data_IF_619640246523
#
_entry.id   IF_619640246523
#
_cell.length_a   1.000
_cell.length_b   1.000
_cell.length_c   1.000
_cell.angle_alpha   90.00
_cell.angle_beta   90.00
_cell.angle_gamma   90.00
#
_symmetry.space_group_name_H-M   'P 1'
#
loop_
_entity.id
_entity.type
_entity.pdbx_description
1 polymer ?
#
# COMPACT_ATOMS: atom_id res chain seq x y z
N UNK A 1 -24.02 12.28 -20.56
CA UNK A 1 -22.94 11.62 -19.71
C UNK A 1 -21.99 12.76 -20.52
N UNK A 2 -21.30 13.76 -20.40
CA UNK A 2 -20.86 14.49 -20.39
C UNK A 2 -19.27 14.40 -20.61
N UNK A 3 -18.62 15.04 -21.77
CA UNK A 3 -16.98 14.70 -22.20
C UNK A 3 -16.33 14.88 -20.89
N UNK A 4 -16.73 15.60 -19.59
CA UNK A 4 -16.24 15.95 -18.46
C UNK A 4 -15.17 15.14 -17.24
N UNK A 5 -15.55 13.58 -17.68
CA UNK A 5 -15.53 12.26 -16.80
C UNK A 5 -14.09 12.26 -16.81
N UNK A 6 -13.41 12.75 -17.90
CA UNK A 6 -11.69 12.01 -18.03
C UNK A 6 -10.84 13.12 -17.73
N UNK A 7 -11.09 14.53 -17.06
CA UNK A 7 -10.46 15.31 -17.39
C UNK A 7 -10.58 15.96 -15.99
N UNK A 8 -8.87 16.08 -15.67
CA UNK A 8 -8.62 16.51 -13.91
C UNK A 8 -7.87 17.75 -14.09
N UNK A 9 -8.74 18.52 -12.96
CA UNK A 9 -7.66 19.64 -13.62
C UNK A 9 -6.80 19.92 -12.04
N UNK A 10 -5.24 20.27 -11.77
CA UNK A 10 -4.66 20.29 -10.85
C UNK A 10 -4.72 21.95 -10.32
N UNK A 11 -5.59 22.31 -9.72
CA UNK A 11 -5.05 23.41 -8.70
C UNK A 11 -4.12 24.04 -8.15
N UNK A 12 -3.38 24.43 -8.99
CA UNK A 12 -2.23 24.82 -8.00
C UNK A 12 -2.04 26.47 -7.64
N UNK A 13 -1.51 26.78 -5.97
CA UNK A 13 -0.99 28.22 -5.67
C UNK A 13 0.36 28.45 -6.55
N UNK A 14 -0.43 29.80 -6.51
CA UNK A 14 1.07 30.75 -7.39
C UNK A 14 2.44 30.59 -6.96
N UNK A 15 3.26 30.54 -7.54
CA UNK A 15 4.90 29.82 -7.30
C UNK A 15 5.12 28.50 -6.27
N UNK A 16 4.06 27.66 -6.22
CA UNK A 16 4.24 26.35 -5.10
C UNK A 16 5.42 25.93 -5.97
N UNK A 17 5.63 25.48 -7.66
CA UNK A 17 6.60 24.70 -8.33
C UNK A 17 7.67 25.29 -8.23
N UNK A 18 8.69 25.02 -8.18
CA UNK A 18 10.29 25.91 -8.44
C UNK A 18 10.45 25.80 -9.73
N UNK A 19 10.12 24.36 -10.50
CA UNK A 19 10.35 23.99 -11.61
C UNK A 19 8.67 23.44 -12.44
N UNK A 20 8.25 24.68 -12.79
CA UNK A 20 6.75 24.37 -13.50
C UNK A 20 7.04 23.42 -14.51
N UNK A 21 8.15 23.86 -15.47
CA UNK A 21 8.08 22.59 -16.61
C UNK A 21 8.12 21.06 -16.09
N UNK A 22 9.31 21.03 -15.71
CA UNK A 22 8.94 19.67 -14.76
C UNK A 22 7.65 19.66 -14.30
N UNK A 23 7.51 19.57 -13.53
CA UNK A 23 5.56 19.71 -12.85
C UNK A 23 5.03 19.12 -14.22
N UNK A 24 4.43 20.20 -15.11
CA UNK A 24 3.66 19.40 -16.22
C UNK A 24 4.04 18.74 -16.78
N UNK A 25 5.31 18.10 -17.20
CA UNK A 25 5.65 17.35 -17.64
C UNK A 25 5.31 15.76 -16.75
N UNK A 26 5.63 15.95 -15.81
CA UNK A 26 5.34 15.04 -14.67
C UNK A 26 3.86 14.64 -14.62
N UNK A 27 2.92 15.42 -14.73
CA UNK A 27 1.30 15.56 -14.85
C UNK A 27 1.03 15.28 -15.93
N UNK A 28 1.39 15.87 -17.24
CA UNK A 28 1.07 15.16 -18.55
C UNK A 28 1.26 13.79 -18.85
N UNK A 29 2.39 13.18 -18.21
CA UNK A 29 2.78 11.52 -18.57
C UNK A 29 1.97 10.60 -17.38
N UNK A 30 1.42 11.41 -16.43
CA UNK A 30 1.03 10.48 -15.63
C UNK A 30 -1.01 10.56 -15.86
N UNK A 31 -1.40 11.50 -16.24
CA UNK A 31 -2.46 11.94 -16.77
C UNK A 31 -2.71 10.70 -18.32
N UNK A 32 -1.69 10.87 -18.96
CA UNK A 32 -1.31 9.88 -20.49
C UNK A 32 -1.94 8.72 -20.40
N UNK A 33 -0.63 8.01 -19.16
CA UNK A 33 -1.08 6.85 -18.51
C UNK A 33 -2.27 6.09 -18.36
N UNK A 34 -2.94 6.98 -18.15
CA UNK A 34 -4.54 6.51 -17.33
C UNK A 34 -5.28 6.99 -18.61
N UNK A 35 -5.13 7.60 -19.41
CA UNK A 35 -6.29 7.56 -20.21
C UNK A 35 -6.56 9.40 -20.39
N UNK A 36 -6.37 10.13 -19.42
CA UNK A 36 -7.25 11.10 -18.73
C UNK A 36 -6.61 12.44 -19.58
N UNK A 37 -7.44 13.56 -19.55
CA UNK A 37 -6.58 14.93 -19.79
C UNK A 37 -6.88 15.92 -18.57
N UNK A 38 -6.31 17.03 -18.92
CA UNK A 38 -5.95 17.98 -17.83
C UNK A 38 -4.73 18.71 -17.65
N UNK A 39 -4.31 19.39 -16.72
CA UNK A 39 -2.99 19.77 -16.09
C UNK A 39 -3.04 20.84 -15.15
N UNK A 40 -1.97 21.70 -15.00
CA UNK A 40 -2.04 22.38 -13.64
C UNK A 40 -2.75 23.53 -14.09
N UNK A 41 -3.64 24.48 -13.24
CA UNK A 41 -4.48 25.29 -13.68
C UNK A 41 -4.44 26.25 -12.49
N UNK A 42 -4.66 27.45 -12.59
CA UNK A 42 -4.58 28.30 -11.48
C UNK A 42 -5.86 28.73 -10.72
N UNK A 43 -6.88 27.91 -11.31
CA UNK A 43 -8.70 27.56 -11.02
C UNK A 43 -9.13 26.57 -11.71
N UNK A 44 -10.04 25.40 -11.11
CA UNK A 44 -10.69 24.28 -12.12
C UNK A 44 -11.59 25.12 -12.37
N UNK A 45 -11.87 24.42 -13.91
CA UNK A 45 -13.09 25.06 -14.87
C UNK A 45 -14.15 24.45 -14.87
N UNK A 46 -14.24 23.31 -14.06
CA UNK A 46 -16.21 23.00 -13.58
C UNK A 46 -15.92 21.37 -13.21
N UNK A 47 -14.64 20.78 -12.43
CA UNK A 47 -15.25 19.68 -12.22
C UNK A 47 -15.12 19.59 -10.55
N UNK A 48 -16.16 18.61 -10.38
CA UNK A 48 -16.61 18.28 -8.78
C UNK A 48 -15.86 17.89 -7.88
N UNK A 49 -14.67 16.97 -8.75
CA UNK A 49 -13.39 16.50 -8.13
C UNK A 49 -11.85 17.10 -8.68
N UNK A 50 -11.38 17.76 -7.65
CA UNK A 50 -9.57 18.48 -8.22
C UNK A 50 -8.84 17.71 -6.98
N UNK A 51 -7.32 18.09 -8.04
CA UNK A 51 -6.16 18.06 -7.42
C UNK A 51 -5.98 18.97 -6.77
N UNK A 52 -5.68 19.41 -5.51
CA UNK A 52 -4.91 20.70 -5.16
C UNK A 52 -4.04 20.67 -4.85
N UNK A 53 -3.16 21.58 -5.22
CA UNK A 53 -1.79 21.85 -4.22
C UNK A 53 -1.65 22.95 -3.55
N UNK A 54 -1.52 23.26 -2.71
CA UNK A 54 -1.84 24.86 -2.05
C UNK A 54 -0.73 25.52 -1.62
N UNK A 55 0.59 24.81 -1.55
CA UNK A 55 1.94 25.24 -1.39
C UNK A 55 2.26 25.87 0.00
N UNK A 56 3.17 26.58 0.57
CA UNK A 56 3.46 26.79 1.91
C UNK A 56 2.93 28.63 2.53
N UNK A 57 1.93 28.34 3.15
CA UNK A 57 1.29 29.99 3.54
C UNK A 57 0.37 30.03 2.15
N UNK A 58 0.23 29.83 1.00
CA UNK A 58 -0.91 30.23 0.46
C UNK A 58 -2.22 29.16 0.60
N UNK A 59 -3.24 29.70 0.69
CA UNK A 59 -4.57 28.77 0.67
C UNK A 59 -5.24 28.45 -0.56
N UNK A 60 -5.62 27.40 -1.28
CA UNK A 60 -6.52 27.67 -2.21
C UNK A 60 -7.70 27.19 -1.38
N UNK A 61 -8.93 27.94 -1.87
CA UNK A 61 -10.24 27.53 -1.03
C UNK A 61 -10.48 26.54 -1.57
N UNK A 62 -10.39 25.68 -0.70
CA UNK A 62 -11.03 23.91 -1.04
C UNK A 62 -12.45 23.37 -1.12
N UNK A 63 -13.03 25.09 -0.67
CA UNK A 63 -14.37 24.60 -0.42
C UNK A 63 -15.42 24.85 -1.80
N UNK A 64 -14.47 25.56 -3.04
CA UNK A 64 -15.10 25.29 -3.87
C UNK A 64 -15.99 24.08 -4.65
N UNK A 65 -15.07 22.69 -4.00
CA UNK A 65 -15.01 21.53 -4.95
C UNK A 65 -15.96 20.77 -3.87
N UNK A 66 -16.30 19.66 -4.48
CA UNK A 66 -17.13 18.30 -3.82
C UNK A 66 -16.09 17.82 -3.47
N UNK A 67 -14.76 17.60 -4.38
CA UNK A 67 -14.11 16.72 -3.82
C UNK A 67 -12.31 16.84 -4.19
N UNK A 68 -11.89 16.65 -3.12
CA UNK A 68 -10.26 17.07 -3.18
C UNK A 68 -9.19 16.27 -2.90
N UNK A 69 -8.65 16.08 -3.83
CA UNK A 69 -6.69 14.89 -3.27
C UNK A 69 -6.06 16.47 -2.93
N UNK A 70 -5.71 16.68 -1.71
CA UNK A 70 -4.51 17.70 -1.59
C UNK A 70 -3.63 16.86 -1.64
N UNK A 71 -2.54 17.75 -1.95
CA UNK A 71 -1.38 17.41 -2.41
C UNK A 71 -0.33 18.33 -1.78
N UNK A 72 0.38 17.64 -0.47
CA UNK A 72 2.01 18.46 0.13
C UNK A 72 2.68 18.35 -0.22
N UNK A 73 3.68 19.20 -0.64
CA UNK A 73 5.14 18.40 -0.93
C UNK A 73 6.00 17.90 0.58
N UNK A 74 5.85 18.48 1.41
CA UNK A 74 6.86 18.57 2.70
C UNK A 74 5.39 17.43 3.74
N UNK A 75 5.95 17.66 4.43
CA UNK A 75 5.60 16.60 5.50
C UNK A 75 4.93 17.29 6.29
N UNK A 76 3.34 17.20 6.94
CA UNK A 76 2.55 18.20 7.14
C UNK A 76 1.25 17.14 8.11
N UNK A 77 1.10 17.87 8.73
CA UNK A 77 -0.47 17.12 9.18
C UNK A 77 -1.40 16.88 8.85
N UNK A 78 -1.99 15.71 8.46
CA UNK A 78 -3.52 15.30 7.91
C UNK A 78 -4.47 16.07 8.13
N UNK A 79 -4.65 16.66 6.51
CA UNK A 79 -6.11 17.54 6.32
C UNK A 79 -7.20 16.46 6.48
N UNK A 80 -8.22 16.54 7.31
CA UNK A 80 -9.60 15.78 7.56
C UNK A 80 -10.59 16.89 7.31
N UNK A 81 -10.49 17.93 6.64
CA UNK A 81 -11.92 18.28 6.06
C UNK A 81 -12.99 17.93 5.36
N UNK A 82 -13.78 18.00 5.18
CA UNK A 82 -15.00 16.97 4.76
C UNK A 82 -14.88 16.74 3.20
N UNK A 83 -14.75 17.53 2.76
CA UNK A 83 -14.05 17.54 1.13
C UNK A 83 -12.63 17.17 0.93
N UNK A 84 -12.01 16.75 1.96
CA UNK A 84 -10.90 16.37 1.07
C UNK A 84 -10.82 14.85 1.25
N UNK A 85 -10.90 14.43 0.32
CA UNK A 85 -10.81 12.73 0.18
C UNK A 85 -9.75 11.60 0.29
N UNK A 86 -8.26 12.98 -0.10
CA UNK A 86 -7.20 11.84 -0.08
C UNK A 86 -5.68 13.16 0.57
N UNK A 87 -5.26 13.38 1.10
CA UNK A 87 -4.40 13.60 1.43
C UNK A 87 -2.74 12.95 1.34
N UNK A 88 -2.21 13.31 0.60
CA UNK A 88 -1.05 13.17 -0.28
C UNK A 88 0.48 14.03 0.19
N UNK A 89 0.62 13.54 1.23
CA UNK A 89 2.02 14.11 1.68
C UNK A 89 3.52 14.16 1.63
N UNK A 90 4.72 14.73 2.07
CA UNK A 90 5.45 14.43 2.06
C UNK A 90 6.44 13.45 0.90
N UNK A 91 5.81 13.43 -0.36
CA UNK A 91 6.19 12.99 -1.32
C UNK A 91 6.94 13.63 -2.13
N UNK A 92 7.13 14.86 -1.89
CA UNK A 92 7.66 15.39 -2.92
C UNK A 92 6.76 15.65 -4.76
N UNK A 93 7.38 15.41 -5.91
CA UNK A 93 6.94 16.18 -7.09
C UNK A 93 5.98 14.61 -7.46
N UNK A 94 6.61 13.69 -7.01
CA UNK A 94 5.67 12.42 -7.14
C UNK A 94 4.36 12.23 -6.49
N UNK A 95 4.20 13.10 -5.44
CA UNK A 95 2.83 13.32 -4.80
C UNK A 95 1.61 13.70 -5.83
N UNK A 96 2.14 14.52 -7.03
CA UNK A 96 1.17 14.70 -7.96
C UNK A 96 0.62 13.53 -9.01
N UNK A 97 1.92 12.55 -9.28
CA UNK A 97 1.23 11.37 -9.63
C UNK A 97 -0.04 10.33 -8.88
N UNK A 98 0.59 10.17 -7.42
CA UNK A 98 -0.36 9.28 -6.67
C UNK A 98 -1.53 10.49 -6.44
N UNK A 99 -2.04 11.31 -6.71
CA UNK A 99 -2.90 12.39 -6.48
C UNK A 99 -3.94 12.04 -7.65
N UNK A 100 -3.05 12.39 -9.18
CA UNK A 100 -4.14 11.47 -10.10
C UNK A 100 -4.23 9.90 -10.48
N UNK A 101 -3.58 9.10 -10.20
CA UNK A 101 -3.67 8.03 -9.75
C UNK A 101 -5.22 7.52 -8.59
N UNK A 102 -4.97 8.13 -7.50
CA UNK A 102 -6.08 8.55 -6.47
C UNK A 102 -7.22 9.03 -6.97
N UNK A 103 -7.44 10.45 -7.95
CA UNK A 103 -8.46 10.61 -8.23
C UNK A 103 -9.33 9.31 -9.35
N UNK A 104 -8.29 8.92 -10.21
CA UNK A 104 -8.68 7.97 -11.62
C UNK A 104 -9.54 6.93 -10.58
N UNK A 105 -8.22 5.81 -10.06
CA UNK A 105 -8.72 4.63 -8.93
C UNK A 105 -10.48 5.10 -8.39
N UNK A 106 -10.25 6.19 -7.69
CA UNK A 106 -11.62 6.28 -7.01
C UNK A 106 -12.83 6.63 -8.07
N UNK A 107 -12.86 7.20 -8.85
CA UNK A 107 -13.87 7.68 -10.51
C UNK A 107 -13.99 6.57 -10.71
N UNK A 108 -13.28 5.75 -11.46
CA UNK A 108 -13.46 4.78 -11.95
C UNK A 108 -13.38 3.04 -11.70
N UNK A 109 -12.82 2.91 -10.90
CA UNK A 109 -13.00 1.39 -9.79
C UNK A 109 -13.21 2.22 -8.55
N UNK A 110 -14.40 2.34 -8.09
CA UNK A 110 -14.40 2.66 -6.90
C UNK A 110 -14.52 1.63 -6.06
N UNK A 111 -13.71 1.57 -4.65
CA UNK A 111 -14.10 0.50 -3.82
C UNK A 111 -15.21 0.99 -2.51
N UNK A 112 -16.07 0.46 -1.62
CA UNK A 112 -16.11 0.29 -0.82
C UNK A 112 -15.55 0.55 0.88
N UNK A 113 -15.65 1.75 1.74
CA UNK A 113 -14.64 1.83 2.89
C UNK A 113 -15.54 1.15 3.51
N UNK A 114 -14.55 0.22 4.63
CA UNK A 114 -15.63 -0.39 5.79
C UNK A 114 -14.67 -0.28 6.87
N UNK A 115 -14.99 0.29 8.27
CA UNK A 115 -14.39 0.53 9.19
C UNK A 115 -13.98 -0.89 9.74
N UNK A 116 -12.97 -0.68 10.73
CA UNK A 116 -12.62 -1.93 11.28
C UNK A 116 -12.29 -1.11 13.08
N UNK A 117 -12.54 0.13 13.23
CA UNK A 117 -12.32 0.43 14.33
C UNK A 117 -12.59 1.86 14.65
N UNK A 118 -12.24 2.90 15.70
CA UNK A 118 -13.02 4.37 15.45
C UNK A 118 -11.81 5.13 15.43
N UNK A 119 -10.73 4.91 14.90
CA UNK A 119 -10.15 5.90 14.28
C UNK A 119 -10.02 6.24 12.98
N UNK A 120 -9.66 7.10 11.88
CA UNK A 120 -10.23 7.00 10.74
C UNK A 120 -9.08 6.62 9.86
N UNK A 121 -8.07 6.14 10.64
CA UNK A 121 -6.71 5.09 9.82
C UNK A 121 -7.30 3.92 9.89
N UNK A 122 -7.82 3.10 10.68
CA UNK A 122 -9.02 2.11 11.11
C UNK A 122 -9.73 2.02 10.09
N UNK A 123 -9.74 1.86 8.77
CA UNK A 123 -10.52 1.53 7.72
C UNK A 123 -9.78 -0.01 6.23
N UNK A 124 -10.45 -0.18 5.84
CA UNK A 124 -10.22 -0.61 4.56
C UNK A 124 -10.85 -0.22 3.20
N UNK A 125 -10.56 -0.54 2.19
CA UNK A 125 -10.99 -0.40 0.87
C UNK A 125 -11.23 -1.64 0.19
N UNK A 126 -12.73 -1.96 0.02
CA UNK A 126 -13.47 -3.58 -0.28
C UNK A 126 -13.80 -3.46 -1.44
N UNK A 127 -12.84 -4.11 -2.62
CA UNK A 127 -13.15 -4.07 -3.79
C UNK A 127 -13.92 -5.59 -4.28
N UNK A 128 -15.22 -5.96 -4.49
CA UNK A 128 -15.71 -7.16 -5.04
C UNK A 128 -15.98 -7.67 -6.55
N UNK A 129 -15.40 -8.37 -6.77
CA UNK A 129 -15.64 -8.96 -8.12
C UNK A 129 -17.31 -9.08 -8.43
N UNK A 130 -17.74 -8.74 -9.98
CA UNK A 130 -19.33 -8.87 -10.61
C UNK A 130 -19.25 -10.72 -10.15
N UNK A 131 -20.64 -11.06 -9.57
CA UNK A 131 -21.11 -12.14 -9.43
C UNK A 131 -21.93 -12.58 -7.79
N UNK A 132 -21.97 -13.36 -7.38
CA UNK A 132 -22.66 -13.95 -5.62
C UNK A 132 -21.73 -14.70 -4.90
N UNK A 133 -20.31 -15.05 -5.43
CA UNK A 133 -19.50 -15.65 -4.56
C UNK A 133 -19.92 -16.67 -4.01
N UNK A 134 -18.92 -17.44 -2.52
CA UNK A 134 -17.88 -16.59 -2.42
C UNK A 134 -16.90 -16.57 -2.76
N UNK A 135 -16.55 -15.10 -2.71
CA UNK A 135 -15.02 -15.01 -3.45
C UNK A 135 -13.51 -15.35 -2.51
N UNK A 136 -12.75 -15.88 -2.86
CA UNK A 136 -11.13 -15.38 -2.14
C UNK A 136 -11.08 -14.06 -2.27
N UNK A 137 -10.28 -13.94 -1.15
CA UNK A 137 -9.80 -12.71 -0.76
C UNK A 137 -8.19 -12.17 -0.45
N UNK A 138 -7.84 -11.34 -1.61
CA UNK A 138 -6.79 -10.96 -1.40
C UNK A 138 -6.98 -9.70 -0.45
N UNK A 139 -6.12 -9.81 1.27
CA UNK A 139 -5.60 -8.65 1.67
C UNK A 139 -4.55 -8.13 1.62
N UNK A 140 -4.42 -7.20 1.55
CA UNK A 140 -3.20 -6.15 0.70
C UNK A 140 -2.78 -5.17 1.84
N UNK A 141 -1.71 -5.23 2.75
CA UNK A 141 -1.11 -4.32 3.15
C UNK A 141 0.28 -3.53 2.65
N UNK A 142 0.29 -2.36 2.56
CA UNK A 142 0.62 -1.23 1.73
C UNK A 142 2.18 -1.35 2.75
N UNK A 143 3.34 -1.00 1.71
CA UNK A 143 4.62 -0.57 2.37
C UNK A 143 5.23 0.91 2.43
N UNK A 144 6.19 1.57 2.62
CA UNK A 144 6.46 3.00 2.71
C UNK A 144 7.17 3.29 4.34
N UNK A 145 7.76 1.58 4.66
CA UNK A 145 8.85 1.99 5.57
C UNK A 145 8.06 2.33 6.83
N UNK A 146 7.10 2.09 7.30
CA UNK A 146 6.26 2.16 8.38
C UNK A 146 5.78 3.93 8.36
N UNK A 147 6.29 4.82 7.61
CA UNK A 147 5.79 5.97 7.71
C UNK A 147 4.57 6.68 7.36
N UNK A 148 3.72 7.66 7.83
CA UNK A 148 2.85 8.09 8.04
C UNK A 148 2.36 8.90 6.62
N UNK A 149 3.36 9.33 6.02
CA UNK A 149 2.98 9.82 4.35
C UNK A 149 2.82 9.07 3.62
N UNK A 150 2.86 7.31 4.08
CA UNK A 150 2.24 6.65 2.85
C UNK A 150 0.89 5.60 3.25
N UNK A 151 -0.13 5.50 2.71
CA UNK A 151 -1.33 5.29 2.72
C UNK A 151 -1.55 4.12 1.27
N UNK A 152 -2.86 3.00 2.22
CA UNK A 152 -3.26 2.10 1.35
C UNK A 152 -2.95 2.44 -0.21
N UNK A 153 -3.18 3.85 -0.72
CA UNK A 153 -3.21 3.95 -2.05
C UNK A 153 -2.33 3.60 -2.84
N UNK A 154 -1.37 2.91 -2.39
CA UNK A 154 -0.25 2.42 -3.07
C UNK A 154 -0.35 0.99 -3.70
N UNK A 155 -1.54 0.92 -3.19
CA UNK A 155 -1.97 -0.81 -3.72
C UNK A 155 -3.33 -1.28 -4.24
N UNK A 156 -3.87 0.67 -4.81
CA UNK A 156 -4.93 0.64 -5.77
C UNK A 156 -5.07 0.08 -6.58
N UNK A 157 -3.66 -0.17 -7.85
CA UNK A 157 -3.88 -0.94 -9.36
C UNK A 157 -3.51 -2.29 -8.86
N UNK A 158 -2.78 -2.75 -8.11
CA UNK A 158 -2.76 -4.13 -7.84
C UNK A 158 -4.23 -4.75 -7.44
N UNK A 159 -5.02 -3.82 -6.52
CA UNK A 159 -6.40 -3.93 -6.02
C UNK A 159 -7.44 -3.91 -6.72
N UNK A 160 -7.21 -3.05 -8.32
CA UNK A 160 -8.48 -3.39 -8.96
C UNK A 160 -7.85 -4.59 -10.07
N UNK A 161 -6.72 -4.79 -10.14
CA UNK A 161 -6.56 -5.79 -11.10
C UNK A 161 -6.35 -7.91 -10.44
N UNK A 162 -6.07 -7.55 -8.89
CA UNK A 162 -6.87 -8.67 -8.68
C UNK A 162 -8.47 -8.83 -8.40
N UNK A 163 -9.10 -7.95 -8.23
CA UNK A 163 -10.60 -8.16 -8.23
C UNK A 163 -11.16 -8.32 -9.94
N UNK A 164 -10.60 -7.93 -10.49
CA UNK A 164 -10.65 -8.49 -11.94
C UNK A 164 -10.41 -10.10 -12.20
N UNK A 165 -9.61 -10.43 -11.85
CA UNK A 165 -9.60 -11.55 -11.73
C UNK A 165 -10.16 -12.68 -10.94
N UNK A 166 -11.01 -12.10 -9.87
CA UNK A 166 -12.01 -13.01 -9.60
C UNK A 166 -11.91 -12.94 -7.45
N UNK A 167 -11.24 -11.66 -7.13
CA UNK A 167 -10.44 -11.97 -5.60
C UNK A 167 -11.26 -10.70 -5.16
N UNK A 168 -12.12 -10.84 -4.28
CA UNK A 168 -12.59 -9.67 -3.36
C UNK A 168 -10.94 -9.01 -2.61
N UNK A 169 -10.87 -7.85 -2.91
CA UNK A 169 -9.77 -7.29 -2.20
C UNK A 169 -10.23 -6.76 -1.29
N UNK A 170 -9.23 -6.58 -0.20
CA UNK A 170 -9.06 -5.99 1.28
C UNK A 170 -8.08 -5.38 1.84
N UNK A 171 -8.11 -4.13 1.22
CA UNK A 171 -6.99 -3.32 1.03
C UNK A 171 -6.97 -2.43 2.30
N UNK A 172 -5.94 -2.76 3.32
CA UNK A 172 -5.87 -2.18 4.67
C UNK A 172 -5.11 -0.92 4.49
N UNK A 173 -5.92 0.08 5.45
CA UNK A 173 -4.89 1.22 5.89
C UNK A 173 -4.69 0.91 7.35
N UNK A 174 -4.00 1.42 8.24
CA UNK A 174 -3.64 1.23 9.28
C UNK A 174 -2.92 2.52 9.92
N UNK A 175 -2.74 2.39 11.22
CA UNK A 175 -2.09 4.37 12.12
C UNK A 175 -0.14 3.31 12.18
N UNK A 176 -0.03 4.22 11.51
CA UNK A 176 1.67 3.86 11.35
C UNK A 176 2.51 4.73 12.66
N UNK A 177 3.64 3.73 13.19
CA UNK A 177 4.18 3.55 14.47
C UNK A 177 4.86 5.40 14.64
N UNK A 178 5.56 6.08 13.64
CA UNK A 178 5.89 7.68 13.39
C UNK A 178 4.96 8.28 14.37
N UNK A 179 3.56 7.89 14.23
CA UNK A 179 2.69 8.60 14.89
C UNK A 179 1.75 8.12 16.28
N UNK A 180 1.99 6.62 16.14
CA UNK A 180 1.21 6.14 17.29
C UNK A 180 1.94 5.32 17.81
N UNK A 181 3.28 4.71 17.44
CA UNK A 181 3.83 3.44 17.86
C UNK A 181 3.71 2.35 17.44
N UNK A 182 4.36 1.23 17.74
CA UNK A 182 4.82 -0.55 16.79
C UNK A 182 4.08 -1.06 17.25
N UNK A 183 2.71 -1.21 18.32
CA UNK A 183 1.81 -1.84 18.64
C UNK A 183 0.62 -1.54 18.55
N UNK A 184 0.21 -0.48 18.34
CA UNK A 184 -1.00 0.32 17.01
C UNK A 184 -0.57 0.05 16.33
N UNK A 185 0.31 -0.24 15.34
CA UNK A 185 0.79 -1.00 13.63
C UNK A 185 0.22 -1.62 13.73
N UNK A 186 0.85 -2.77 14.94
CA UNK A 186 0.65 -4.41 14.38
C UNK A 186 -1.27 -4.57 14.73
N UNK A 187 -1.49 -4.11 16.14
CA UNK A 187 -2.68 -4.13 16.14
C UNK A 187 -3.76 -4.25 15.06
N UNK A 188 -3.37 -3.12 14.61
CA UNK A 188 -4.31 -2.62 13.55
C UNK A 188 -4.65 -3.47 12.27
N UNK A 189 -3.69 -3.92 12.19
CA UNK A 189 -3.40 -5.02 10.67
C UNK A 189 -3.41 -6.25 11.65
N UNK A 190 -3.53 -6.70 12.48
CA UNK A 190 -4.29 -7.91 13.33
C UNK A 190 -5.74 -7.68 13.18
N UNK A 191 -6.48 -6.58 13.19
CA UNK A 191 -7.59 -5.97 13.92
C UNK A 191 -8.64 -6.34 12.28
N UNK A 192 -7.99 -5.43 11.16
CA UNK A 192 -8.43 -5.37 10.23
C UNK A 192 -8.29 -7.05 9.29
N UNK A 193 -7.33 -7.97 9.72
CA UNK A 193 -7.53 -9.20 9.15
C UNK A 193 -8.89 -9.99 9.89
N UNK A 194 -9.04 -10.08 11.03
CA UNK A 194 -10.19 -10.27 11.82
C UNK A 194 -11.45 -9.42 11.61
N UNK A 195 -11.57 -8.44 10.83
CA UNK A 195 -12.81 -7.29 10.47
C UNK A 195 -13.44 -8.65 9.39
N UNK A 196 -12.68 -9.06 8.85
CA UNK A 196 -13.48 -9.93 7.75
C UNK A 196 -14.70 -10.81 7.79
N UNK A 197 -14.65 -11.30 9.03
CA UNK A 197 -15.69 -12.00 9.51
C UNK A 197 -16.80 -11.45 9.36
N UNK A 198 -16.87 -10.20 9.37
CA UNK A 198 -18.16 -9.13 9.41
C UNK A 198 -18.55 -8.39 8.12
N UNK A 199 -17.42 -8.37 7.12
CA UNK A 199 -16.82 -8.21 5.75
C UNK A 199 -18.54 -8.00 4.84
N UNK A 200 -18.74 -6.89 4.40
CA UNK A 200 -20.28 -6.41 3.69
C UNK A 200 -19.95 -7.19 2.27
N UNK A 201 -19.69 -8.50 2.60
CA UNK A 201 -19.52 -9.37 0.83
C UNK A 201 -19.85 -10.75 1.01
N UNK A 202 -19.91 -11.44 0.10
CA UNK A 202 -19.90 -13.12 0.18
C UNK A 202 -18.49 -13.46 0.12
N UNK A 203 -17.78 -13.84 1.09
CA UNK A 203 -15.82 -13.66 1.14
C UNK A 203 -15.78 -15.39 1.15
N UNK A 204 -14.79 -16.20 0.64
CA UNK A 204 -14.71 -17.60 1.45
C UNK A 204 -12.86 -17.44 2.00
N UNK A 205 -13.00 -17.20 3.37
CA UNK A 205 -12.61 -17.25 4.13
C UNK A 205 -11.21 -18.44 4.38
N UNK A 206 -12.02 -19.58 3.91
CA UNK A 206 -10.80 -20.65 3.94
C UNK A 206 -9.96 -20.11 2.70
N UNK A 207 -9.91 -19.44 1.84
CA UNK A 207 -8.88 -18.85 0.74
C UNK A 207 -8.45 -17.50 0.80
N UNK A 208 -8.28 -17.32 1.46
CA UNK A 208 -7.46 -15.46 1.69
C UNK A 208 -5.70 -15.59 1.18
N UNK A 209 -5.37 -14.53 0.82
CA UNK A 209 -3.67 -14.35 0.62
C UNK A 209 -3.77 -13.05 1.02
N UNK A 210 -2.71 -13.31 2.08
CA UNK A 210 -2.23 -12.16 2.93
C UNK A 210 -0.93 -11.78 2.13
N UNK A 211 -1.27 -10.27 1.75
CA UNK A 211 -0.20 -10.05 0.26
C UNK A 211 0.09 -8.88 1.12
N UNK A 212 1.49 -8.60 1.12
CA UNK A 212 2.13 -7.35 1.71
C UNK A 212 3.51 -6.49 0.96
N UNK A 213 3.50 -5.02 0.51
CA UNK A 213 5.02 -4.63 -0.04
C UNK A 213 5.42 -3.57 1.05
N UNK A 214 6.91 -4.15 0.82
CA UNK A 214 8.01 -3.93 1.09
C UNK A 214 7.89 -4.12 2.97
N UNK A 215 7.91 -2.65 3.78
CA UNK A 215 7.49 -2.55 5.36
C UNK A 215 6.24 -3.16 5.23
N UNK A 216 4.94 -3.95 4.36
CA UNK A 216 3.95 -4.03 4.32
C UNK A 216 3.86 -5.74 4.41
N UNK A 217 5.26 -6.23 3.69
CA UNK A 217 5.60 -7.65 3.44
C UNK A 217 6.16 -7.71 4.90
N UNK A 218 6.80 -7.09 5.67
CA UNK A 218 7.17 -7.46 6.96
C UNK A 218 5.64 -7.77 7.83
N UNK A 219 5.06 -6.75 7.81
CA UNK A 219 3.89 -6.76 8.83
C UNK A 219 2.55 -8.50 7.98
N UNK A 220 2.46 -8.68 7.22
CA UNK A 220 2.05 -9.33 6.42
C UNK A 220 2.67 -11.13 7.14
N UNK A 221 4.06 -11.18 6.34
CA UNK A 221 4.60 -12.70 7.34
C UNK A 221 4.57 -12.25 8.80
N UNK A 222 4.67 -11.37 9.48
CA UNK A 222 4.53 -11.61 11.28
C UNK A 222 3.22 -11.92 11.45
N UNK A 223 2.11 -10.77 11.18
CA UNK A 223 0.91 -11.16 11.40
C UNK A 223 0.52 -12.40 10.71
N UNK A 224 0.81 -13.14 10.03
CA UNK A 224 0.78 -14.34 9.50
C UNK A 224 1.33 -15.80 10.45
N UNK A 225 2.36 -15.60 11.15
CA UNK A 225 2.61 -16.05 12.33
C UNK A 225 2.43 -15.91 13.59
N UNK A 226 1.18 -14.32 13.40
CA UNK A 226 0.62 -14.23 15.20
C UNK A 226 -0.66 -14.95 14.76
N UNK A 227 -1.44 -15.23 13.56
CA UNK A 227 -3.29 -15.67 12.95
C UNK A 227 -2.88 -17.67 12.78
N UNK A 228 -1.44 -18.42 12.71
CA UNK A 228 -1.99 -19.46 12.52
C UNK A 228 -2.82 -20.47 13.39
N UNK A 229 -2.95 -20.05 14.19
CA UNK A 229 -4.00 -20.80 14.98
C UNK A 229 -5.54 -19.97 15.31
N UNK A 230 -5.83 -18.98 14.61
CA UNK A 230 -6.94 -18.21 14.84
C UNK A 230 -8.12 -18.21 13.59
N UNK A 231 -9.47 -18.23 13.67
CA UNK A 231 -10.70 -18.16 13.03
C UNK A 231 -10.48 -17.86 11.85
N UNK A 232 -9.72 -16.75 11.42
CA UNK A 232 -9.26 -15.67 10.44
C UNK A 232 -7.76 -15.70 9.83
N UNK A 233 -7.38 -16.99 9.63
CA UNK A 233 -5.69 -16.99 8.87
C UNK A 233 -5.71 -17.16 7.55
N UNK A 234 -4.28 -16.64 7.44
CA UNK A 234 -4.04 -16.59 5.49
C UNK A 234 -4.16 -18.86 5.10
N UNK A 235 -4.44 -18.73 3.59
CA UNK A 235 -3.45 -19.76 3.35
C UNK A 235 -2.51 -19.76 2.45
N UNK A 236 -2.23 -18.44 2.51
CA UNK A 236 -1.24 -18.38 1.56
C UNK A 236 -1.02 -16.57 1.66
N UNK A 237 0.52 -16.59 2.53
CA UNK A 237 1.27 -15.33 2.48
C UNK A 237 2.38 -14.99 1.60
N UNK A 238 2.11 -13.53 1.12
CA UNK A 238 3.15 -12.85 0.16
C UNK A 238 3.73 -12.13 0.81
N UNK A 239 5.68 -11.88 0.88
CA UNK A 239 6.17 -10.91 0.71
C UNK A 239 6.65 -10.32 -0.48
N UNK A 240 5.95 -8.94 -1.15
CA UNK A 240 6.60 -8.32 -2.32
C UNK A 240 7.71 -7.30 -1.90
N UNK A 241 8.62 -7.69 -2.17
CA UNK A 241 9.89 -6.99 -1.83
C UNK A 241 9.84 -6.12 -0.44
N UNK A 242 9.71 -7.71 0.73
CA UNK A 242 9.32 -7.16 1.94
C UNK A 242 10.95 -7.21 3.02
N UNK A 243 10.61 -5.96 3.90
CA UNK A 243 11.96 -6.04 4.94
C UNK A 243 11.70 -7.36 6.23
N UNK A 244 12.00 -8.50 5.64
CA UNK A 244 12.13 -9.80 6.36
C UNK A 244 12.90 -10.58 7.52
N UNK A 245 14.12 -9.36 7.53
CA UNK A 245 14.56 -9.62 8.62
C UNK A 245 15.21 -8.05 9.27
N UNK A 246 14.47 -7.79 10.36
CA UNK A 246 14.45 -6.15 10.88
C UNK A 246 15.94 -6.06 11.47
N UNK A 247 16.56 -6.95 12.36
CA UNK A 247 18.04 -7.32 12.48
C UNK A 247 18.88 -6.68 11.57
N UNK A 248 19.04 -7.13 10.41
CA UNK A 248 19.81 -6.94 9.59
C UNK A 248 19.24 -5.39 9.05
N UNK A 249 17.96 -5.14 8.99
CA UNK A 249 17.71 -3.85 8.29
C UNK A 249 18.11 -2.84 9.29
N UNK A 250 17.81 -2.87 10.70
CA UNK A 250 18.29 -2.07 11.84
C UNK A 250 19.76 -1.78 11.65
N UNK A 251 20.66 -2.83 11.32
CA UNK A 251 22.38 -2.66 10.87
C UNK A 251 22.57 -2.25 9.46
N UNK A 252 22.09 -2.30 8.76
CA UNK A 252 22.36 -1.79 7.45
C UNK A 252 21.86 -0.79 7.34
N UNK A 253 21.11 -0.01 8.25
CA UNK A 253 20.32 1.11 7.96
C UNK A 253 19.46 1.62 6.63
N UNK A 254 18.85 0.73 6.84
CA UNK A 254 17.82 0.58 5.57
C UNK A 254 17.07 2.13 5.94
N UNK A 255 16.33 2.58 4.56
CA UNK A 255 15.33 3.68 4.78
C UNK A 255 15.78 4.90 5.57
N UNK A 256 17.06 4.96 6.13
CA UNK A 256 17.52 6.17 7.05
C UNK A 256 17.02 5.78 8.41
N UNK A 257 17.25 4.23 8.76
CA UNK A 257 17.04 3.91 10.07
C UNK A 257 15.34 3.80 10.02
N UNK A 258 14.68 3.35 9.08
CA UNK A 258 13.51 3.37 8.99
C UNK A 258 13.19 2.42 10.14
N UNK A 259 13.65 1.06 10.25
CA UNK A 259 13.51 -0.40 11.12
C UNK A 259 13.49 0.54 12.75
N UNK A 260 14.83 1.29 13.14
CA UNK A 260 14.22 1.50 14.31
C UNK A 260 13.62 2.49 14.59
N UNK A 261 13.50 3.87 13.66
CA UNK A 261 12.28 4.42 14.16
C UNK A 261 10.95 4.22 13.98
N UNK A 262 10.63 2.98 13.55
CA UNK A 262 8.99 2.19 13.38
C UNK A 262 8.71 1.63 15.03
N UNK A 263 9.77 0.74 15.44
CA UNK A 263 10.17 -0.26 16.59
C UNK A 263 10.16 1.48 18.15
N UNK A 264 11.12 2.23 17.35
CA UNK A 264 11.19 3.35 18.60
C UNK A 264 12.72 3.10 19.25
N UNK A 265 13.40 2.10 19.02
CA UNK A 265 14.56 1.63 19.20
C UNK A 265 15.60 1.07 18.38
N UNK A 266 16.48 1.15 18.24
CA UNK A 266 17.74 -0.29 17.81
C UNK A 266 17.33 -1.08 18.48
N UNK A 267 18.35 -2.55 18.02
CA UNK A 267 18.10 -3.77 18.21
C UNK A 267 18.73 -4.28 19.22
N UNK A 268 19.79 -3.41 19.16
CA UNK A 268 20.83 -4.19 20.83
C UNK A 268 19.79 -3.55 22.05
N UNK A 269 18.59 -2.27 22.10
CA UNK A 269 18.19 -1.99 22.80
C UNK A 269 16.27 -2.67 23.13
N UNK A 270 16.27 -3.28 22.03
CA UNK A 270 14.75 -3.48 22.11
C UNK A 270 14.71 -5.22 21.46
N UNK A 271 15.76 -5.74 21.95
CA UNK A 271 16.55 -7.55 21.30
C UNK A 271 14.43 -7.63 21.06
N UNK A 272 13.73 -8.15 22.21
CA UNK A 272 12.66 -9.14 22.17
C UNK A 272 11.58 -8.61 20.91
N UNK A 273 11.27 -7.09 21.30
CA UNK A 273 10.42 -6.29 20.01
C UNK A 273 10.62 -6.87 18.69
N UNK A 274 12.21 -6.49 18.30
CA UNK A 274 12.92 -7.35 17.00
C UNK A 274 12.47 -8.54 16.75
N UNK A 275 12.85 -9.79 17.78
CA UNK A 275 12.86 -11.04 17.08
C UNK A 275 11.39 -11.73 17.06
N UNK A 276 9.96 -10.35 17.84
CA UNK A 276 8.74 -10.84 18.30
C UNK A 276 8.02 -10.35 17.06
N UNK A 277 8.96 -9.53 16.09
CA UNK A 277 8.19 -8.83 14.96
C UNK A 277 9.16 -9.23 13.91
N UNK A 278 10.18 -9.54 13.42
CA UNK A 278 10.99 -9.76 12.38
C UNK A 278 10.34 -11.36 11.70
N UNK A 279 9.99 -11.69 10.72
CA UNK A 279 9.62 -12.89 10.26
C UNK A 279 10.96 -13.73 10.05
N UNK A 280 11.98 -13.80 9.78
CA UNK A 280 13.34 -14.22 9.72
C UNK A 280 13.34 -14.90 11.34
N UNK A 281 12.86 -14.45 12.11
CA UNK A 281 12.84 -14.68 13.71
C UNK A 281 12.22 -15.72 14.06
N UNK A 282 10.78 -15.46 13.52
CA UNK A 282 9.51 -16.46 13.17
C UNK A 282 9.18 -17.69 13.04
N UNK A 283 10.52 -18.16 12.05
CA UNK A 283 10.38 -18.96 11.16
C UNK A 283 10.36 -20.16 12.29
N UNK A 284 9.68 -21.83 11.84
CA UNK A 284 8.84 -21.77 10.68
C UNK A 284 7.11 -21.22 10.73
N UNK A 285 6.62 -20.14 9.42
CA UNK A 285 5.32 -19.78 10.11
C UNK A 285 4.36 -20.70 9.84
N UNK A 286 4.75 -22.12 8.85
CA UNK A 286 3.75 -22.85 9.16
C UNK A 286 2.31 -22.80 8.29
N UNK A 287 2.31 -21.71 7.24
CA UNK A 287 1.55 -21.44 6.20
C UNK A 287 2.57 -21.36 5.20
N UNK A 288 1.57 -21.97 3.95
CA UNK A 288 2.81 -21.46 2.37
C UNK A 288 2.81 -20.11 2.41
N UNK A 289 4.38 -20.14 1.86
CA UNK A 289 5.11 -18.42 1.61
C UNK A 289 4.87 -18.63 -0.12
N UNK A 290 5.10 -16.98 -0.61
CA UNK A 290 5.35 -16.25 -1.77
C UNK A 290 6.25 -15.68 -1.39
N UNK A 291 8.05 -15.42 -1.74
CA UNK A 291 8.58 -14.51 -1.58
C UNK A 291 8.47 -14.00 -2.79
N UNK A 292 8.73 -12.83 -3.22
CA UNK A 292 8.57 -12.27 -4.37
C UNK A 292 9.83 -10.84 -4.58
N UNK A 293 11.20 -10.99 -5.45
CA UNK A 293 12.11 -9.34 -5.46
C UNK A 293 11.84 -9.38 -6.69
N UNK A 294 12.50 -7.84 -7.01
CA UNK A 294 12.72 -7.28 -8.58
C UNK A 294 14.35 -7.41 -8.43
N UNK A 295 14.91 -8.01 -9.40
CA UNK A 295 16.03 -7.50 -9.30
C UNK A 295 16.86 -6.55 -9.59
N UNK A 296 16.39 -5.26 -9.78
CA UNK A 296 17.01 -3.96 -9.61
C UNK A 296 16.11 -3.32 -8.60
N UNK A 297 15.98 -3.57 -7.64
CA UNK A 297 15.44 -3.30 -6.41
C UNK A 297 16.80 -2.96 -5.28
N UNK A 298 16.62 -2.31 -4.31
CA UNK A 298 17.68 -2.21 -3.06
C UNK A 298 18.36 -3.73 -3.11
N UNK A 299 19.88 -3.48 -3.44
CA UNK A 299 20.83 -4.75 -3.13
C UNK A 299 20.36 -5.31 -1.79
N UNK A 300 20.19 -4.69 -0.77
CA UNK A 300 20.26 -4.78 0.87
C UNK A 300 18.24 -5.88 0.82
N UNK A 301 17.80 -5.23 0.34
CA UNK A 301 15.99 -5.96 0.36
C UNK A 301 16.08 -7.38 -0.71
N UNK A 302 16.56 -7.55 -1.66
CA UNK A 302 17.30 -8.68 -2.50
C UNK A 302 17.88 -9.90 -1.74
N UNK A 303 18.56 -8.93 -0.85
CA UNK A 303 19.59 -10.18 0.25
C UNK A 303 18.64 -10.27 0.92
N UNK A 304 17.93 -10.05 1.84
CA UNK A 304 17.19 -10.02 2.78
C UNK A 304 15.97 -11.26 2.40
N UNK A 305 15.72 -10.51 1.13
CA UNK A 305 14.46 -11.59 0.83
C UNK A 305 15.09 -13.22 0.25
N UNK A 306 16.14 -13.44 0.10
CA UNK A 306 16.98 -14.23 -0.99
C UNK A 306 17.28 -15.20 0.90
N UNK A 307 17.68 -14.27 1.61
CA UNK A 307 18.26 -14.94 3.18
C UNK A 307 16.97 -15.17 3.57
N UNK A 308 15.88 -15.21 3.94
CA UNK A 308 14.66 -15.70 4.33
C UNK A 308 14.11 -16.64 3.57
N UNK A 309 14.00 -16.25 2.32
CA UNK A 309 14.04 -17.62 1.53
C UNK A 309 14.55 -19.45 1.94
N UNK A 310 15.75 -18.65 2.04
CA UNK A 310 17.02 -19.98 2.13
C UNK A 310 16.61 -20.70 3.63
N UNK A 311 16.16 -19.19 4.54
CA UNK A 311 16.10 -20.15 6.20
C UNK A 311 15.10 -20.57 5.98
N UNK A 312 13.80 -19.95 5.57
CA UNK A 312 12.54 -20.58 5.28
C UNK A 312 12.37 -22.48 4.87
N UNK A 313 13.15 -22.37 4.19
CA UNK A 313 12.97 -23.24 3.17
C UNK A 313 14.02 -24.43 4.07
N UNK A 314 15.28 -24.36 4.95
CA UNK A 314 15.72 -24.93 5.60
C UNK A 314 15.16 -25.63 7.30
N UNK A 315 13.95 -24.26 7.37
CA UNK A 315 13.23 -24.57 8.36
C UNK A 315 12.33 -25.44 8.08
N UNK A 316 12.10 -26.07 6.45
CA UNK A 316 11.09 -26.82 6.51
C UNK A 316 9.67 -26.34 6.33
N UNK A 317 9.93 -24.96 6.14
CA UNK A 317 8.85 -23.88 5.50
C UNK A 317 8.18 -24.57 3.83
N UNK A 318 6.60 -24.56 4.06
CA UNK A 318 6.29 -24.43 2.64
C UNK A 318 6.88 -22.88 2.09
N UNK A 319 7.90 -22.88 1.30
CA UNK A 319 7.96 -21.61 0.64
C UNK A 319 8.18 -21.56 -0.66
N UNK A 320 7.99 -21.07 -1.56
CA UNK A 320 8.03 -20.49 -2.67
C UNK A 320 9.14 -19.09 -3.08
N UNK A 321 9.91 -18.78 -3.88
CA UNK A 321 10.38 -17.51 -4.75
C UNK A 321 9.54 -17.29 -6.08
N UNK A 322 10.05 -16.20 -6.54
CA UNK A 322 9.55 -15.43 -7.33
C UNK A 322 10.81 -14.20 -8.03
N UNK A 323 11.77 -14.46 -8.53
CA UNK A 323 12.64 -13.52 -8.84
C UNK A 323 12.30 -12.26 -10.44
N UNK A 324 12.61 -11.71 -10.52
CA UNK A 324 11.86 -10.98 -12.21
C UNK A 324 12.43 -9.64 -11.98
N UNK A 325 12.12 -9.17 -13.44
CA UNK A 325 12.50 -7.75 -13.46
C UNK A 325 12.02 -6.52 -13.18
N UNK A 326 12.50 -5.38 -13.09
CA UNK A 326 11.89 -4.48 -12.22
C UNK A 326 12.65 -3.85 -11.09
N UNK A 327 12.23 -2.32 -10.89
CA UNK A 327 12.55 -1.81 -9.49
C UNK A 327 11.54 -2.31 -8.34
N UNK A 328 11.63 -1.36 -7.29
CA UNK A 328 10.75 -1.84 -5.89
C UNK A 328 9.35 -1.89 -6.16
N UNK A 329 8.75 -1.38 -6.91
CA UNK A 329 7.42 -1.05 -7.39
C UNK A 329 7.19 -2.06 -8.49
N UNK A 330 7.72 -2.59 -8.87
CA UNK A 330 7.45 -3.61 -10.08
C UNK A 330 6.74 -4.82 -9.34
N UNK A 331 6.89 -5.00 -8.37
CA UNK A 331 6.41 -5.75 -7.89
C UNK A 331 4.58 -5.82 -7.54
N UNK A 332 4.06 -4.59 -7.61
CA UNK A 332 2.95 -4.10 -7.12
C UNK A 332 2.06 -3.22 -8.24
N UNK A 333 2.92 -3.66 -9.49
CA UNK A 333 2.57 -3.10 -10.83
C UNK A 333 1.78 -4.04 -12.04
N UNK A 334 0.40 -3.50 -11.82
CA UNK A 334 -0.17 -4.85 -13.04
C UNK A 334 0.54 -4.90 -14.02
N UNK A 335 1.14 -3.60 -14.92
CA UNK A 335 1.20 -3.60 -15.74
C UNK A 335 3.40 -4.24 -16.00
N UNK A 336 3.93 -4.50 -15.23
CA UNK A 336 5.17 -5.24 -14.91
C UNK A 336 5.23 -6.25 -15.46
N UNK A 337 6.65 -6.92 -16.16
CA UNK A 337 6.57 -8.08 -16.18
C UNK A 337 6.72 -9.59 -15.16
N UNK A 338 6.70 -8.93 -13.85
CA UNK A 338 7.12 -9.84 -12.85
C UNK A 338 5.38 -10.16 -12.38
N UNK A 339 4.72 -8.95 -12.48
CA UNK A 339 3.35 -9.49 -12.06
C UNK A 339 2.61 -10.77 -12.66
N UNK A 340 2.88 -10.83 -13.88
CA UNK A 340 2.41 -12.00 -14.47
C UNK A 340 2.78 -13.38 -14.28
N UNK A 341 3.91 -13.60 -13.38
CA UNK A 341 4.28 -14.74 -12.18
C UNK A 341 3.85 -14.64 -11.35
N UNK A 342 3.97 -13.14 -10.85
CA UNK A 342 3.20 -13.52 -9.31
C UNK A 342 1.76 -14.10 -9.17
N UNK A 343 0.68 -13.71 -10.56
CA UNK A 343 -0.36 -14.06 -9.95
C UNK A 343 -0.46 -15.66 -10.40
N UNK A 344 0.46 -15.75 -11.53
CA UNK A 344 0.35 -17.05 -11.60
C UNK A 344 0.85 -18.25 -10.36
N UNK A 345 1.76 -18.04 -9.94
CA UNK A 345 2.24 -18.45 -8.46
C UNK A 345 1.11 -18.29 -7.34
N UNK A 346 0.50 -17.63 -7.77
CA UNK A 346 -0.75 -17.33 -6.37
C UNK A 346 -1.60 -18.43 -6.81
N UNK A 347 -2.30 -18.29 -7.92
CA UNK A 347 -3.42 -19.24 -8.34
C UNK A 347 -2.90 -20.30 -8.12
N UNK A 348 -1.78 -20.78 -8.73
CA UNK A 348 -1.22 -22.21 -8.10
C UNK A 348 -1.30 -22.65 -7.07
N UNK A 349 -1.27 -21.93 -6.12
CA UNK A 349 -1.13 -21.93 -4.32
C UNK A 349 -2.25 -21.98 -3.93
N UNK A 350 -3.35 -21.53 -4.59
CA UNK A 350 -4.74 -21.74 -4.19
C UNK A 350 -5.79 -23.04 -4.81
N UNK A 351 -5.18 -23.26 -5.66
CA UNK A 351 -5.77 -24.73 -6.49
C UNK A 351 -5.45 -25.50 -5.91
#
# INVERSE_FOLDING_TARGET
MTEDSNHIDIVAAPGVFADLQTAQELVARALSARGLSGGIVDAATGSDEVVVVPGDGAQVDTSLYSSVVRVDFGQCPPDRSENIRAHIRGRGLDGLRFAIDSVYFHRFHPGTIVTYGDHPEQRVELRVPEGDGPFPVAVLIHGGYWRSRWEFDLMDAMAVDLTARGYATWNVEYRRPDEHGWDTTTGDVAAALAALETAPASLDLSRIVLMGHSAGGQLALRLTADSVDERVAPALALSLAGVLDLKVGDERWLGEGAVSNAIGARYAEARRIYEESSPMSRLPLGVPQLVVSAVGDDPNLLEISRAYYAAASAASDSVASVEGPGGHFAVVDPTSEIWVDIVAAVDAALM
#
